data_IF_249608643342
#
_entry.id   IF_249608643342
#
_cell.length_a   1.000
_cell.length_b   1.000
_cell.length_c   1.000
_cell.angle_alpha   90.00
_cell.angle_beta   90.00
_cell.angle_gamma   90.00
#
_symmetry.space_group_name_H-M   'P 1'
#
loop_
_entity.id
_entity.type
_entity.pdbx_description
1 polymer ?
#
# COMPACT_ATOMS: atom_id res chain seq x y z
N UNK A 1 4.75 29.57 11.50
CA UNK A 1 5.17 28.03 11.47
C UNK A 1 5.01 28.10 10.41
N UNK A 2 6.67 27.54 10.03
CA UNK A 2 6.67 27.00 8.36
C UNK A 2 5.45 26.20 8.22
N UNK A 3 4.87 25.82 6.89
CA UNK A 3 3.73 24.85 6.48
C UNK A 3 4.59 24.02 5.47
N UNK A 4 4.41 22.52 5.70
CA UNK A 4 4.38 21.68 4.74
C UNK A 4 3.65 20.67 3.92
N UNK A 5 3.93 20.33 3.24
CA UNK A 5 2.98 19.37 2.39
C UNK A 5 4.14 17.68 1.75
N UNK A 6 3.31 16.66 2.27
CA UNK A 6 4.15 15.52 1.70
C UNK A 6 3.44 15.25 0.48
N UNK A 7 4.06 14.64 -0.96
CA UNK A 7 3.31 14.05 -1.90
C UNK A 7 4.08 12.23 -1.63
N UNK A 8 2.80 11.73 -1.92
CA UNK A 8 3.58 10.44 -1.82
C UNK A 8 3.05 9.50 -2.93
N UNK A 9 4.25 8.96 -3.65
CA UNK A 9 4.02 8.01 -5.10
C UNK A 9 4.82 6.64 -4.51
N UNK A 10 3.74 6.02 -4.86
CA UNK A 10 4.33 4.57 -4.29
C UNK A 10 3.41 3.56 -3.89
N UNK A 11 3.65 2.30 -3.13
CA UNK A 11 3.00 1.33 -2.32
C UNK A 11 2.49 2.01 -0.94
N UNK A 12 2.07 1.43 -0.20
CA UNK A 12 1.56 1.36 1.36
C UNK A 12 2.38 1.87 2.40
N UNK A 13 3.92 1.47 1.70
CA UNK A 13 4.86 1.34 2.95
C UNK A 13 5.69 2.66 2.49
N UNK A 14 5.50 3.30 1.38
CA UNK A 14 5.73 4.96 0.88
C UNK A 14 4.28 5.74 2.08
N UNK A 15 3.13 5.08 1.74
CA UNK A 15 1.89 5.87 2.60
C UNK A 15 2.54 5.78 4.20
N UNK A 16 2.92 4.67 5.07
CA UNK A 16 4.01 4.65 6.19
C UNK A 16 4.38 5.89 6.42
N UNK A 17 5.65 5.18 5.48
CA UNK A 17 7.03 6.24 5.90
C UNK A 17 6.35 8.14 5.65
N UNK A 18 5.17 8.24 5.13
CA UNK A 18 5.08 9.62 4.94
C UNK A 18 4.27 9.47 5.90
N UNK A 19 3.10 8.94 6.73
CA UNK A 19 3.06 9.58 8.22
C UNK A 19 4.11 9.85 8.83
N UNK A 20 5.01 9.17 8.76
CA UNK A 20 5.94 9.17 9.89
C UNK A 20 6.58 10.63 9.27
N UNK A 21 7.04 10.93 7.88
CA UNK A 21 7.74 12.15 7.67
C UNK A 21 6.78 13.29 8.03
N UNK A 22 5.70 13.50 8.08
CA UNK A 22 4.45 14.41 8.63
C UNK A 22 4.46 13.97 10.41
N UNK A 23 4.25 13.16 10.62
CA UNK A 23 4.81 13.15 12.39
C UNK A 23 5.72 13.85 12.89
N UNK A 24 7.12 13.71 12.08
CA UNK A 24 7.99 14.53 12.72
C UNK A 24 8.52 15.82 12.36
N UNK A 25 7.61 16.00 10.91
CA UNK A 25 7.92 17.51 11.02
C UNK A 25 6.68 18.33 11.56
N UNK A 26 5.93 17.78 11.96
CA UNK A 26 4.76 18.00 13.28
C UNK A 26 5.93 18.65 14.68
N UNK A 27 6.63 17.58 14.90
CA UNK A 27 6.82 17.33 16.12
C UNK A 27 8.22 18.43 16.28
N UNK A 28 9.27 18.83 15.01
CA UNK A 28 9.81 19.87 14.84
C UNK A 28 9.35 20.95 15.14
N UNK A 29 8.18 21.47 14.57
CA UNK A 29 7.35 22.78 14.73
C UNK A 29 6.62 23.06 13.68
N UNK A 30 6.47 22.31 12.40
CA UNK A 30 6.04 22.82 11.10
C UNK A 30 4.15 22.17 11.72
N UNK A 31 3.79 23.10 10.53
CA UNK A 31 2.25 22.90 10.16
C UNK A 31 2.08 22.11 8.79
N UNK A 32 0.64 21.40 8.76
CA UNK A 32 0.74 20.80 7.56
C UNK A 32 -0.16 21.99 6.94
N UNK A 33 -0.01 22.27 5.66
CA UNK A 33 -0.09 23.36 4.67
C UNK A 33 -1.49 22.98 4.26
N UNK A 34 -3.08 23.81 3.78
CA UNK A 34 -4.03 24.10 3.62
C UNK A 34 -3.91 23.91 2.40
N UNK A 35 -5.23 22.76 1.56
CA UNK A 35 -5.19 22.25 0.15
C UNK A 35 -5.21 23.28 -1.12
N UNK A 36 -5.47 25.06 -0.49
CA UNK A 36 -5.20 26.04 -1.25
C UNK A 36 -4.05 27.41 -1.29
N UNK A 37 -3.37 26.81 0.17
CA UNK A 37 -1.90 27.21 0.40
C UNK A 37 -0.61 26.76 0.13
N UNK A 38 0.06 27.90 -0.28
CA UNK A 38 1.54 27.79 -1.24
C UNK A 38 2.70 27.31 0.23
N UNK A 39 2.51 25.96 0.27
CA UNK A 39 3.77 25.00 1.47
C UNK A 39 5.03 25.78 1.11
N UNK A 40 5.42 26.37 2.63
CA UNK A 40 7.32 26.54 2.50
C UNK A 40 8.12 25.37 2.97
N UNK A 41 7.57 23.71 2.82
CA UNK A 41 8.45 22.68 2.39
C UNK A 41 7.69 21.52 1.71
N UNK A 42 8.14 21.14 0.16
CA UNK A 42 7.31 19.75 -0.36
C UNK A 42 8.62 18.88 -0.33
N UNK A 43 7.47 17.72 0.65
CA UNK A 43 8.55 16.58 0.54
C UNK A 43 8.06 15.77 -0.60
N UNK A 44 8.78 14.73 -1.59
CA UNK A 44 8.37 13.81 -2.41
C UNK A 44 8.91 12.61 -1.84
N UNK A 45 7.65 11.65 -1.09
CA UNK A 45 8.55 10.67 -0.91
C UNK A 45 7.94 9.18 -1.93
N UNK A 46 9.06 9.20 -2.48
CA UNK A 46 9.04 8.10 -4.14
C UNK A 46 9.64 6.70 -3.74
N UNK A 47 8.72 6.26 -4.88
CA UNK A 47 8.62 4.68 -5.24
C UNK A 47 9.65 4.62 -6.10
N UNK A 48 11.11 3.58 -6.63
CA UNK A 48 11.56 3.08 -7.23
C UNK A 48 10.92 1.99 -7.80
N UNK A 49 9.92 1.54 -7.78
CA UNK A 49 9.56 0.03 -8.36
C UNK A 49 8.53 0.47 -10.01
N UNK A 50 7.93 1.62 -10.02
CA UNK A 50 7.46 2.01 -11.06
C UNK A 50 7.67 3.37 -11.79
N UNK A 51 8.12 2.74 -12.96
CA UNK A 51 9.01 4.17 -13.92
C UNK A 51 7.82 5.09 -14.42
N UNK A 52 6.47 4.98 -14.48
CA UNK A 52 5.83 6.29 -14.19
C UNK A 52 6.33 7.21 -12.79
N UNK A 53 6.94 6.75 -11.84
CA UNK A 53 7.29 6.95 -10.57
C UNK A 53 8.28 8.19 -10.75
N UNK A 54 9.50 8.34 -11.59
CA UNK A 54 10.51 8.66 -11.80
C UNK A 54 10.35 9.83 -12.88
N UNK A 55 9.48 9.50 -14.14
CA UNK A 55 8.66 11.35 -14.97
C UNK A 55 7.97 11.85 -13.68
N UNK A 56 7.32 11.59 -13.00
CA UNK A 56 5.93 12.14 -12.51
C UNK A 56 6.93 13.40 -11.20
N UNK A 57 7.74 12.65 -10.59
CA UNK A 57 9.02 13.10 -9.78
C UNK A 57 9.45 14.20 -9.75
N UNK A 58 10.39 14.49 -10.90
CA UNK A 58 11.32 14.78 -11.83
C UNK A 58 10.04 16.69 -12.72
N UNK A 59 8.70 15.90 -13.43
CA UNK A 59 7.87 16.69 -13.76
C UNK A 59 7.30 17.51 -12.56
N UNK A 60 7.25 17.27 -11.85
CA UNK A 60 6.74 17.81 -10.06
C UNK A 60 8.03 19.28 -9.59
N UNK A 61 9.42 18.60 -9.44
CA UNK A 61 10.25 19.24 -9.70
C UNK A 61 10.29 20.23 -10.31
N UNK A 62 10.82 20.18 -11.68
CA UNK A 62 11.09 21.42 -12.46
C UNK A 62 9.38 22.12 -12.63
N UNK A 63 8.35 21.91 -12.05
CA UNK A 63 7.14 22.70 -12.01
C UNK A 63 7.60 23.87 -10.64
N UNK A 64 8.12 23.43 -9.79
CA UNK A 64 8.86 24.00 -8.40
C UNK A 64 10.14 24.74 -9.00
N UNK A 65 11.00 24.64 -9.58
CA UNK A 65 11.83 25.31 -10.07
C UNK A 65 12.07 26.73 -10.18
N UNK A 66 10.84 27.19 -10.90
CA UNK A 66 11.03 28.96 -10.86
C UNK A 66 10.08 29.71 -9.10
N UNK A 67 9.47 28.93 -8.41
CA UNK A 67 9.36 29.10 -7.20
C UNK A 67 10.64 29.41 -6.49
N UNK A 68 10.87 28.09 -6.63
CA UNK A 68 12.52 27.97 -5.44
C UNK A 68 13.52 29.30 -6.04
N UNK A 69 13.72 29.71 -6.88
CA UNK A 69 14.39 30.90 -7.78
C UNK A 69 14.04 32.14 -7.19
N UNK A 70 12.89 32.25 -7.31
CA UNK A 70 11.78 33.58 -6.34
C UNK A 70 11.61 33.63 -5.18
N UNK A 71 11.58 32.52 -4.63
CA UNK A 71 11.67 32.16 -2.84
C UNK A 71 12.73 31.31 -2.27
N UNK A 72 14.18 31.60 -1.88
CA UNK A 72 14.83 30.92 -1.34
C UNK A 72 14.58 30.17 -0.45
N UNK A 73 13.53 30.96 0.63
CA UNK A 73 13.57 30.05 1.66
C UNK A 73 11.95 28.65 1.59
N UNK A 74 12.10 28.77 0.16
CA UNK A 74 11.06 27.48 -0.20
C UNK A 74 12.10 26.43 -0.15
N UNK A 75 11.72 25.36 0.44
CA UNK A 75 12.67 24.00 1.07
C UNK A 75 12.15 22.79 0.28
N UNK A 76 12.92 21.87 -0.86
CA UNK A 76 12.19 20.65 -1.48
C UNK A 76 13.18 19.90 -1.02
N UNK A 77 12.58 19.11 -0.52
CA UNK A 77 12.49 17.25 0.24
C UNK A 77 12.53 16.43 -0.72
N UNK A 78 13.67 15.46 -1.32
CA UNK A 78 13.06 13.81 -1.84
C UNK A 78 13.72 13.05 -0.74
N UNK A 79 12.72 11.90 -0.58
CA UNK A 79 12.87 11.11 0.62
C UNK A 79 12.45 9.62 -0.68
N UNK A 80 12.86 8.93 -0.08
CA UNK A 80 11.93 7.35 -0.04
C UNK A 80 12.97 6.45 -1.30
N UNK A 81 12.02 5.46 -1.64
CA UNK A 81 12.88 4.24 -2.71
C UNK A 81 13.85 4.92 -3.64
N UNK A 82 13.57 5.82 -4.36
CA UNK A 82 14.07 6.59 -5.63
C UNK A 82 15.35 7.25 -4.94
N UNK A 83 15.30 7.95 -3.98
CA UNK A 83 16.49 8.82 -3.21
C UNK A 83 17.13 7.70 -2.77
N UNK A 84 16.87 6.73 -2.22
CA UNK A 84 17.91 5.17 -1.78
C UNK A 84 18.74 5.39 -2.82
N UNK A 85 18.04 5.10 -4.34
CA UNK A 85 18.36 4.57 -5.68
C UNK A 85 19.41 5.45 -6.24
N UNK A 86 18.94 6.84 -6.33
CA UNK A 86 19.71 7.58 -7.24
C UNK A 86 20.22 8.47 -6.61
N UNK A 87 20.32 8.37 -4.97
CA UNK A 87 21.30 9.29 -4.31
C UNK A 87 21.45 10.66 -5.08
N UNK A 88 23.01 11.20 -5.10
CA UNK A 88 23.36 12.64 -5.80
C UNK A 88 23.06 12.64 -7.11
N UNK A 89 22.46 11.56 -7.72
CA UNK A 89 21.86 12.12 -8.92
C UNK A 89 20.77 12.84 -9.25
N UNK A 90 20.11 12.68 -8.03
CA UNK A 90 19.21 13.59 -8.08
C UNK A 90 19.08 15.31 -8.26
N UNK A 91 20.12 16.03 -7.17
CA UNK A 91 20.90 17.07 -6.87
C UNK A 91 21.43 17.09 -8.50
N UNK A 92 21.80 16.56 -8.93
CA UNK A 92 22.95 16.58 -10.43
C UNK A 92 21.78 17.59 -11.66
N UNK A 93 20.55 16.36 -11.24
CA UNK A 93 19.63 16.96 -12.29
C UNK A 93 18.65 17.58 -12.11
N UNK A 94 18.45 17.85 -10.65
CA UNK A 94 17.60 19.10 -9.72
C UNK A 94 18.25 19.83 -8.88
N UNK A 95 19.44 20.42 -8.87
CA UNK A 95 19.91 21.41 -8.32
C UNK A 95 19.17 22.43 -7.35
N UNK A 96 18.19 22.43 -7.58
CA UNK A 96 17.20 23.23 -6.81
C UNK A 96 16.85 22.32 -5.55
N UNK A 97 16.60 21.07 -5.56
CA UNK A 97 16.35 20.18 -4.28
C UNK A 97 17.17 20.32 -2.79
N UNK A 98 16.82 20.86 -1.73
CA UNK A 98 17.73 21.28 -0.90
C UNK A 98 18.24 19.86 0.00
N UNK A 99 17.18 18.83 -0.12
CA UNK A 99 17.60 17.88 1.06
C UNK A 99 16.95 16.70 -0.09
N UNK A 100 18.43 15.03 -0.01
CA UNK A 100 18.12 13.94 -0.46
C UNK A 100 18.03 13.09 0.90
N UNK A 101 17.10 12.18 1.30
CA UNK A 101 17.06 11.57 2.19
C UNK A 101 16.68 10.02 1.75
N UNK A 102 17.59 8.86 2.41
CA UNK A 102 16.99 7.43 2.04
C UNK A 102 16.07 7.24 2.80
N UNK A 103 15.17 5.75 2.15
CA UNK A 103 14.13 5.35 3.35
C UNK A 103 14.66 4.87 4.59
N UNK A 104 16.20 4.40 5.13
CA UNK A 104 16.44 4.05 6.25
C UNK A 104 16.72 6.24 7.19
N UNK A 105 17.01 7.11 6.52
CA UNK A 105 17.04 8.00 7.11
C UNK A 105 15.88 9.57 7.31
N UNK A 106 14.63 8.58 6.84
CA UNK A 106 13.36 9.42 7.47
C UNK A 106 13.92 10.23 8.72
N UNK A 107 14.19 10.11 9.93
CA UNK A 107 14.24 10.26 11.53
C UNK A 107 15.44 11.20 11.44
N UNK A 108 16.61 11.71 10.45
CA UNK A 108 17.21 13.06 10.27
C UNK A 108 16.65 14.32 9.39
N UNK A 109 15.56 13.80 8.92
CA UNK A 109 14.62 15.33 7.73
C UNK A 109 14.90 16.67 8.35
N UNK A 110 14.45 16.59 10.01
CA UNK A 110 14.55 17.93 10.42
C UNK A 110 15.72 18.58 10.29
N UNK A 111 16.68 17.30 10.82
CA UNK A 111 18.50 18.11 10.80
C UNK A 111 18.99 19.04 9.71
N UNK A 112 18.44 17.76 8.50
CA UNK A 112 19.05 17.68 7.14
C UNK A 112 18.35 19.37 6.32
N UNK A 113 16.99 19.67 6.81
CA UNK A 113 16.33 20.75 6.37
C UNK A 113 16.95 22.10 7.26
N UNK A 114 17.15 21.77 8.62
CA UNK A 114 18.19 23.39 8.84
C UNK A 114 19.79 23.30 8.96
N UNK A 115 20.23 21.96 8.18
CA UNK A 115 21.26 22.40 7.95
C UNK A 115 21.16 23.03 6.33
N UNK A 116 20.51 22.49 5.28
CA UNK A 116 20.29 23.10 4.06
C UNK A 116 19.77 24.58 4.25
N UNK A 117 19.23 24.73 5.36
CA UNK A 117 18.76 26.75 5.63
C UNK A 117 20.09 27.09 5.65
N UNK A 118 21.03 26.53 6.88
CA UNK A 118 22.28 27.50 7.20
C UNK A 118 23.36 27.41 6.21
N UNK A 119 23.54 26.33 6.28
CA UNK A 119 24.85 26.15 4.66
C UNK A 119 24.53 26.47 3.18
N UNK A 120 23.20 27.04 3.40
CA UNK A 120 22.50 27.39 1.56
C UNK A 120 23.24 26.36 0.42
N UNK A 121 23.11 24.88 1.29
CA UNK A 121 23.68 23.84 0.00
C UNK A 121 23.03 22.46 0.28
N UNK A 122 22.88 22.10 -0.91
CA UNK A 122 22.15 20.87 -0.37
C UNK A 122 22.67 19.52 0.25
N UNK A 123 21.87 19.03 0.92
CA UNK A 123 22.24 17.94 1.80
C UNK A 123 21.78 16.47 1.29
N UNK A 124 22.84 15.34 1.21
CA UNK A 124 22.19 14.35 0.89
C UNK A 124 22.90 12.79 1.74
N UNK A 125 22.15 12.79 2.53
CA UNK A 125 22.51 10.82 3.47
C UNK A 125 21.33 10.03 3.50
N UNK A 126 21.87 9.16 3.12
CA UNK A 126 21.23 7.67 2.57
C UNK A 126 22.35 6.58 3.31
N UNK A 127 21.86 6.17 4.32
CA UNK A 127 22.12 5.08 4.83
C UNK A 127 21.89 3.65 4.43
N UNK A 128 22.33 2.58 4.15
CA UNK A 128 22.05 1.33 3.50
C UNK A 128 21.22 0.44 4.17
N UNK A 129 21.52 0.07 5.43
CA UNK A 129 20.59 -0.37 6.37
C UNK A 129 20.12 0.16 7.64
N UNK A 130 19.08 -0.15 8.24
CA UNK A 130 18.50 0.23 9.88
C UNK A 130 19.74 -1.15 10.65
N UNK A 131 20.38 -0.19 11.82
CA UNK A 131 20.70 -1.14 12.61
C UNK A 131 19.53 -1.42 13.37
N UNK A 132 18.81 -0.56 13.69
CA UNK A 132 17.10 -0.91 14.56
C UNK A 132 15.97 -0.57 14.03
N UNK A 133 14.88 -1.00 13.81
CA UNK A 133 13.95 -0.61 13.77
C UNK A 133 13.49 0.76 14.48
N UNK A 134 13.20 1.98 13.52
CA UNK A 134 12.71 3.00 14.00
C UNK A 134 11.03 2.87 14.79
N UNK A 135 10.74 2.09 15.49
CA UNK A 135 9.22 1.89 16.63
C UNK A 135 8.89 3.21 17.14
N UNK A 136 9.95 4.04 17.54
CA UNK A 136 9.07 5.37 18.61
C UNK A 136 8.82 6.52 17.31
N UNK A 137 9.44 6.90 16.09
CA UNK A 137 8.83 7.91 14.98
C UNK A 137 7.72 8.25 15.58
N UNK A 138 6.86 9.85 15.51
CA UNK A 138 5.81 9.98 16.06
C UNK A 138 5.45 9.63 14.14
N UNK A 139 3.95 9.83 14.40
CA UNK A 139 3.44 9.57 12.94
C UNK A 139 2.32 10.39 12.94
N UNK A 140 1.81 10.89 11.89
CA UNK A 140 0.95 11.83 11.73
C UNK A 140 -0.42 10.81 10.48
N UNK A 141 -1.43 10.03 10.96
CA UNK A 141 -2.07 9.43 10.16
C UNK A 141 -2.96 9.73 9.26
N UNK A 142 -3.23 9.65 8.08
CA UNK A 142 -4.37 10.19 7.14
C UNK A 142 -5.77 9.72 7.27
N UNK A 143 -5.86 8.81 8.51
CA UNK A 143 -7.26 7.91 8.81
C UNK A 143 -7.34 7.88 10.68
N UNK A 144 -8.46 8.40 11.39
CA UNK A 144 -8.30 8.28 12.58
C UNK A 144 -8.72 6.95 12.61
N UNK A 145 -9.36 6.40 11.64
CA UNK A 145 -10.05 4.82 12.76
C UNK A 145 -9.43 3.22 11.41
N UNK A 146 -8.11 4.23 10.78
CA UNK A 146 -7.63 2.14 9.87
C UNK A 146 -6.48 3.37 10.45
N UNK A 147 -5.35 2.26 10.16
CA UNK A 147 -3.75 2.62 10.40
C UNK A 147 -2.74 1.12 9.84
N UNK A 148 -1.98 1.63 9.48
CA UNK A 148 -0.81 0.85 9.10
C UNK A 148 0.06 0.74 10.41
N UNK A 149 0.55 -0.89 10.45
CA UNK A 149 1.05 -1.21 11.22
C UNK A 149 2.50 -1.76 10.87
N UNK A 150 3.72 -1.59 10.79
CA UNK A 150 4.92 -2.55 9.76
C UNK A 150 5.63 -3.52 11.03
N UNK A 151 5.58 -4.22 10.63
CA UNK A 151 5.79 -5.65 11.10
C UNK A 151 7.86 -5.90 10.78
N UNK A 152 7.79 -5.38 10.09
CA UNK A 152 9.29 -5.74 9.49
C UNK A 152 9.66 -4.80 8.27
N UNK A 153 10.84 -4.66 8.16
CA UNK A 153 11.07 -4.30 7.17
C UNK A 153 12.49 -4.80 6.44
N UNK A 154 12.41 -4.07 5.05
CA UNK A 154 13.83 -5.12 3.77
C UNK A 154 12.81 -6.88 4.01
N UNK A 155 13.69 -7.41 2.71
CA UNK A 155 13.44 -8.49 2.26
C UNK A 155 14.94 -9.38 1.78
N UNK A 156 14.62 -10.69 2.49
CA UNK A 156 15.31 -11.52 2.13
C UNK A 156 15.53 -12.40 0.97
N UNK A 157 14.44 -11.88 0.16
CA UNK A 157 14.31 -13.01 -0.78
C UNK A 157 15.03 -12.05 -2.12
N UNK A 158 15.38 -13.09 -3.05
CA UNK A 158 16.86 -13.08 -4.30
C UNK A 158 15.75 -12.73 -5.21
N UNK A 159 14.61 -12.31 -5.43
CA UNK A 159 13.57 -12.25 -6.61
C UNK A 159 14.63 -11.19 -8.02
N UNK A 160 14.75 -11.93 -9.13
CA UNK A 160 15.71 -11.64 -10.29
C UNK A 160 15.12 -10.20 -10.60
N UNK A 161 13.98 -9.93 -10.62
CA UNK A 161 13.05 -8.75 -11.28
C UNK A 161 13.23 -7.48 -9.69
N UNK A 162 13.28 -8.04 -9.10
CA UNK A 162 12.91 -6.59 -7.72
C UNK A 162 14.48 -6.20 -7.46
N UNK A 163 14.03 -5.18 -6.93
CA UNK A 163 15.01 -3.90 -6.49
C UNK A 163 14.82 -3.68 -4.77
N UNK A 164 13.90 -4.37 -4.24
CA UNK A 164 13.40 -4.21 -2.57
C UNK A 164 14.55 -4.10 -1.58
N UNK A 165 15.33 -5.09 -1.90
CA UNK A 165 16.63 -5.93 -0.81
C UNK A 165 17.65 -4.80 -1.09
N UNK A 166 18.00 -3.86 -2.40
CA UNK A 166 19.05 -3.04 -2.40
C UNK A 166 18.52 -2.02 -1.50
N UNK A 167 16.99 -1.56 -1.74
CA UNK A 167 16.38 -0.22 -1.29
C UNK A 167 16.34 -0.16 0.22
N UNK A 168 15.61 -1.02 0.77
CA UNK A 168 15.04 -1.14 2.00
C UNK A 168 16.16 -2.33 3.08
N UNK A 169 17.03 -3.14 2.31
CA UNK A 169 18.24 -3.80 2.99
C UNK A 169 17.81 -5.30 3.41
N UNK A 170 18.33 -5.97 4.37
CA UNK A 170 17.90 -7.09 5.23
C UNK A 170 16.35 -6.83 5.84
N UNK A 171 15.86 -8.04 5.61
CA UNK A 171 14.65 -8.31 6.79
C UNK A 171 15.25 -7.56 7.97
N UNK A 172 14.46 -7.02 9.02
CA UNK A 172 14.41 -6.62 9.98
C UNK A 172 12.88 -6.85 10.95
N UNK A 173 13.19 -7.70 11.73
CA UNK A 173 11.64 -7.45 12.44
C UNK A 173 11.31 -6.88 13.54
N UNK A 174 10.39 -6.53 13.70
CA UNK A 174 10.22 -5.98 14.97
C UNK A 174 9.95 -6.73 16.41
N UNK A 175 9.69 -6.74 17.34
CA UNK A 175 9.65 -7.26 18.61
C UNK A 175 7.73 -7.53 18.88
N UNK A 176 7.24 -8.99 19.34
CA UNK A 176 5.88 -8.48 19.32
C UNK A 176 5.25 -7.87 20.19
N UNK A 177 6.00 -7.76 21.13
CA UNK A 177 5.49 -6.92 22.42
C UNK A 177 5.76 -5.30 21.43
N UNK A 178 6.59 -4.74 21.08
CA UNK A 178 6.22 -3.57 20.41
C UNK A 178 5.04 -3.37 19.42
N UNK A 179 4.72 -4.08 18.85
CA UNK A 179 3.66 -4.24 17.89
C UNK A 179 2.33 -4.19 18.46
N UNK A 180 2.11 -5.17 19.40
CA UNK A 180 1.36 -5.59 20.76
C UNK A 180 0.84 -3.94 21.14
N UNK A 181 1.97 -3.41 21.80
CA UNK A 181 1.84 -2.33 22.35
C UNK A 181 0.98 -0.81 21.68
N UNK A 182 1.86 -0.65 20.03
CA UNK A 182 1.18 0.40 19.27
C UNK A 182 0.00 -0.44 19.11
N UNK A 183 -0.33 -1.62 18.49
CA UNK A 183 -1.75 -1.67 18.13
C UNK A 183 -3.02 -1.41 19.41
N UNK A 184 -2.93 -1.67 20.53
CA UNK A 184 -3.27 -1.00 21.82
C UNK A 184 -3.53 0.64 21.82
N UNK A 185 -2.61 0.77 21.73
CA UNK A 185 -2.26 2.39 21.86
C UNK A 185 -2.98 3.11 20.30
N UNK A 186 -3.26 2.49 19.60
CA UNK A 186 -3.78 2.66 18.37
C UNK A 186 -5.42 2.46 18.14
N UNK A 187 -6.33 1.80 18.98
CA UNK A 187 -7.41 1.19 19.58
C UNK A 187 -7.43 2.30 20.54
N UNK A 188 -7.50 2.51 21.64
CA UNK A 188 -7.20 3.34 22.42
C UNK A 188 -7.49 5.11 21.93
N UNK A 189 -7.30 5.16 20.54
CA UNK A 189 -6.82 6.67 19.82
C UNK A 189 -8.11 6.31 18.77
N UNK A 190 -9.12 5.17 18.89
CA UNK A 190 -10.33 4.99 17.90
C UNK A 190 -9.83 4.59 17.05
N UNK A 191 -8.57 3.99 16.16
CA UNK A 191 -8.86 2.81 15.13
C UNK A 191 -9.52 1.55 15.72
N UNK A 192 -9.90 1.13 14.81
CA UNK A 192 -10.89 -0.36 14.53
C UNK A 192 -10.83 -1.09 13.22
N UNK A 193 -10.03 -0.65 12.54
CA UNK A 193 -8.66 -1.63 11.86
C UNK A 193 -7.27 -1.41 11.25
N UNK A 194 -6.95 -2.41 11.40
CA UNK A 194 -5.38 -2.57 11.15
C UNK A 194 -4.35 -2.82 10.02
N UNK A 195 -3.62 -2.82 9.36
CA UNK A 195 -3.26 -3.53 8.49
C UNK A 195 -1.30 -3.94 8.79
N UNK A 196 -1.14 -4.85 8.34
CA UNK A 196 0.40 -5.49 9.09
C UNK A 196 0.61 -5.23 7.77
N UNK A 197 1.97 -4.78 8.07
CA UNK A 197 2.79 -4.39 6.79
C UNK A 197 3.76 -4.95 6.92
N UNK A 198 4.68 -5.47 5.80
CA UNK A 198 6.19 -6.32 5.42
C UNK A 198 6.13 -6.19 3.65
N UNK A 199 7.74 -6.44 3.81
CA UNK A 199 8.11 -6.57 2.22
C UNK A 199 7.80 -8.29 2.26
N UNK A 200 7.56 -8.76 2.77
CA UNK A 200 7.63 -10.48 3.03
C UNK A 200 6.80 -10.50 4.28
N UNK A 201 5.47 -10.32 4.86
CA UNK A 201 4.98 -10.16 6.16
C UNK A 201 5.09 -11.65 6.70
N UNK A 202 4.44 -12.65 6.17
CA UNK A 202 4.57 -14.00 6.55
C UNK A 202 5.51 -14.72 6.91
N UNK A 203 7.10 -14.06 7.23
CA UNK A 203 7.80 -14.40 7.12
C UNK A 203 8.79 -13.51 8.67
N UNK A 204 7.55 -12.72 9.46
CA UNK A 204 8.07 -12.13 10.46
C UNK A 204 8.34 -13.49 11.84
N UNK A 205 9.24 -13.02 12.37
CA UNK A 205 9.45 -14.20 13.13
C UNK A 205 11.07 -14.80 13.02
N UNK A 206 11.17 -14.66 11.29
CA UNK A 206 12.53 -15.84 10.84
C UNK A 206 13.43 -14.98 11.47
N UNK A 207 13.59 -13.80 11.57
CA UNK A 207 15.30 -12.73 11.79
C UNK A 207 15.18 -13.42 13.22
N UNK A 208 14.34 -13.65 14.06
CA UNK A 208 14.70 -14.39 15.66
C UNK A 208 14.40 -15.86 16.20
N UNK A 209 14.01 -16.13 14.82
CA UNK A 209 13.81 -17.97 15.07
C UNK A 209 12.66 -18.75 15.13
N UNK A 210 11.61 -17.91 15.09
CA UNK A 210 10.25 -18.25 15.58
C UNK A 210 9.43 -17.87 14.09
N UNK A 211 9.02 -19.44 13.36
CA UNK A 211 8.54 -19.14 12.38
C UNK A 211 7.32 -19.46 12.58
N UNK A 212 6.47 -19.51 13.47
CA UNK A 212 5.11 -19.41 13.80
C UNK A 212 4.53 -18.11 14.39
N UNK A 213 5.51 -17.21 14.05
CA UNK A 213 4.99 -16.29 14.98
C UNK A 213 4.11 -14.92 14.47
N UNK A 214 4.39 -14.86 12.71
CA UNK A 214 3.24 -14.59 12.56
C UNK A 214 1.88 -14.90 12.60
N UNK A 215 1.63 -16.13 12.75
CA UNK A 215 0.04 -16.55 12.82
C UNK A 215 -0.07 -16.47 14.20
N UNK A 216 0.72 -16.80 15.52
CA UNK A 216 0.73 -16.03 16.90
C UNK A 216 0.01 -14.16 16.98
N UNK A 217 0.75 -13.73 16.32
CA UNK A 217 0.78 -12.16 15.91
C UNK A 217 -0.86 -11.83 15.47
N UNK A 218 -1.44 -12.08 14.44
CA UNK A 218 -2.54 -12.58 13.90
C UNK A 218 -4.13 -12.91 15.36
N UNK A 219 -3.23 -14.07 15.87
CA UNK A 219 -3.92 -14.53 17.34
C UNK A 219 -4.21 -13.56 18.42
N UNK A 220 -2.81 -12.95 18.94
CA UNK A 220 -2.84 -11.90 19.65
C UNK A 220 -3.64 -10.36 19.58
N UNK A 221 -3.63 -9.93 17.89
CA UNK A 221 -4.55 -8.46 17.40
C UNK A 221 -6.01 -9.26 17.61
N UNK A 222 -6.14 -10.62 17.31
CA UNK A 222 -7.55 -10.96 17.78
C UNK A 222 -8.00 -10.85 18.98
N UNK A 223 -6.95 -10.82 20.08
CA UNK A 223 -7.74 -10.86 21.70
C UNK A 223 -7.76 -9.13 22.07
N UNK A 224 -7.55 -7.73 21.03
CA UNK A 224 -7.45 -6.47 21.33
C UNK A 224 -9.24 -6.21 21.12
N UNK A 225 -9.29 -5.65 22.51
CA UNK A 225 -10.81 -5.60 22.94
C UNK A 225 -11.07 -3.93 21.64
N UNK A 226 -12.06 -3.72 20.96
CA UNK A 226 -12.53 -2.87 20.24
C UNK A 226 -11.65 -3.22 18.71
N UNK A 227 -10.87 -3.62 18.40
CA UNK A 227 -10.28 -3.93 17.28
C UNK A 227 -11.11 -4.92 16.17
N UNK A 228 -11.68 -4.56 15.76
CA UNK A 228 -12.66 -4.97 14.51
C UNK A 228 -12.41 -5.53 13.26
N UNK A 229 -10.97 -4.93 12.64
CA UNK A 229 -10.56 -5.83 11.62
C UNK A 229 -9.01 -5.28 11.24
N UNK A 230 -8.20 -6.67 11.35
CA UNK A 230 -7.17 -7.48 11.28
C UNK A 230 -7.22 -7.67 9.72
N UNK A 231 -6.03 -6.75 8.94
CA UNK A 231 -5.77 -7.16 7.81
C UNK A 231 -4.06 -7.21 7.58
N UNK A 232 -3.32 -8.00 6.61
CA UNK A 232 -1.71 -7.90 6.33
C UNK A 232 -2.01 -7.95 4.79
N UNK A 233 -0.61 -7.32 4.52
CA UNK A 233 0.17 -7.23 2.70
C UNK A 233 1.28 -8.12 2.52
N UNK A 234 1.14 -8.47 1.41
CA UNK A 234 2.60 -9.01 1.08
C UNK A 234 2.86 -9.83 1.63
N UNK A 235 2.25 -11.00 1.43
CA UNK A 235 2.64 -12.36 2.08
C UNK A 235 3.23 -13.39 0.48
N UNK A 236 4.17 -14.28 1.07
CA UNK A 236 5.30 -15.07 0.07
C UNK A 236 4.67 -16.27 0.30
N UNK A 237 4.22 -17.03 -0.82
CA UNK A 237 4.03 -18.56 -0.82
C UNK A 237 4.71 -19.45 -0.38
N UNK A 238 5.79 -19.06 -0.14
CA UNK A 238 7.22 -19.56 0.57
C UNK A 238 7.03 -20.20 1.60
N UNK A 239 6.34 -19.00 3.10
CA UNK A 239 6.37 -18.90 4.32
C UNK A 239 4.81 -18.97 4.57
N UNK A 240 4.11 -19.48 4.06
CA UNK A 240 2.44 -19.10 4.20
C UNK A 240 2.71 -20.73 4.42
N UNK A 241 2.04 -20.70 5.78
CA UNK A 241 2.20 -21.88 6.58
C UNK A 241 0.81 -22.49 7.00
N UNK A 242 0.15 -23.61 7.48
CA UNK A 242 -1.39 -24.21 7.72
C UNK A 242 -2.16 -23.42 9.01
N UNK A 243 -0.67 -23.12 10.11
CA UNK A 243 -0.92 -22.38 11.01
C UNK A 243 -1.56 -20.47 10.92
N UNK A 244 -0.94 -20.41 9.94
CA UNK A 244 -1.83 -18.94 9.24
C UNK A 244 -2.70 -19.64 8.89
N UNK A 245 -3.09 -20.37 7.66
CA UNK A 245 -4.63 -20.80 7.56
C UNK A 245 -5.35 -20.74 8.66
N UNK A 246 -5.21 -21.67 10.05
CA UNK A 246 -5.62 -21.63 11.03
C UNK A 246 -5.93 -20.64 11.18
N UNK A 247 -5.04 -19.30 11.74
CA UNK A 247 -4.97 -18.21 12.81
C UNK A 247 -6.15 -17.74 11.52
N UNK A 248 -5.97 -17.10 10.31
CA UNK A 248 -7.46 -16.80 9.50
C UNK A 248 -8.70 -17.36 9.27
N UNK A 249 -8.38 -18.04 9.54
CA UNK A 249 -10.11 -18.98 9.55
C UNK A 249 -10.62 -18.85 11.50
N UNK A 250 -9.71 -18.80 12.32
CA UNK A 250 -10.39 -18.87 13.51
C UNK A 250 -10.53 -17.55 14.22
N UNK A 251 -9.86 -16.56 14.36
CA UNK A 251 -9.62 -15.24 14.37
C UNK A 251 -10.52 -14.65 14.13
N UNK A 252 -12.10 -13.93 14.51
CA UNK A 252 -12.95 -13.18 14.16
C UNK A 252 -12.45 -12.22 13.56
N UNK A 253 -11.76 -11.35 13.99
CA UNK A 253 -11.25 -10.18 13.43
C UNK A 253 -10.44 -10.45 12.55
N UNK A 254 -10.18 -11.02 11.75
CA UNK A 254 -9.11 -11.30 10.53
C UNK A 254 -9.69 -11.79 9.65
N UNK A 255 -9.55 -10.56 8.72
CA UNK A 255 -10.47 -10.62 7.52
C UNK A 255 -9.95 -11.36 6.38
N UNK A 256 -11.32 -12.30 6.15
CA UNK A 256 -11.51 -13.22 5.07
C UNK A 256 -10.78 -12.64 3.30
N UNK A 257 -9.90 -12.33 3.58
CA UNK A 257 -8.89 -11.58 2.31
C UNK A 257 -7.49 -11.95 2.10
N UNK A 258 -7.25 -12.71 1.31
CA UNK A 258 -5.88 -12.79 0.94
C UNK A 258 -5.37 -12.13 -0.30
N UNK A 259 -4.20 -11.58 -0.39
CA UNK A 259 -3.49 -11.03 -1.54
C UNK A 259 -1.84 -11.97 -1.39
N UNK A 260 -2.07 -12.69 -2.39
CA UNK A 260 -0.49 -13.59 -2.55
C UNK A 260 -0.79 -13.67 -3.70
N UNK A 261 0.59 -12.63 -4.11
CA UNK A 261 1.25 -12.73 -5.32
C UNK A 261 1.70 -13.71 -6.10
N UNK A 262 1.02 -14.08 -7.13
CA UNK A 262 1.78 -15.24 -8.31
C UNK A 262 2.82 -15.19 -9.25
N UNK A 263 2.62 -13.63 -9.43
CA UNK A 263 3.64 -13.03 -10.59
C UNK A 263 3.71 -14.19 -11.51
N UNK A 264 3.52 -15.33 -11.63
CA UNK A 264 3.55 -15.88 -13.09
C UNK A 264 2.82 -17.43 -12.61
N UNK A 265 1.99 -17.94 -13.92
CA UNK A 265 1.63 -19.32 -13.49
C UNK A 265 2.60 -20.39 -14.53
N UNK A 266 3.78 -20.23 -14.70
CA UNK A 266 4.70 -20.80 -15.59
C UNK A 266 5.78 -21.16 -14.51
N UNK A 267 6.02 -22.60 -14.31
CA UNK A 267 7.05 -22.88 -12.99
C UNK A 267 8.12 -22.68 -13.72
N UNK A 268 8.98 -22.58 -15.26
CA UNK A 268 9.93 -22.02 -15.81
C UNK A 268 10.25 -20.56 -15.50
N UNK A 269 9.22 -19.65 -15.89
CA UNK A 269 8.92 -18.11 -15.53
C UNK A 269 9.01 -18.21 -14.07
N UNK A 270 8.59 -19.00 -12.96
CA UNK A 270 9.19 -18.59 -11.67
C UNK A 270 10.16 -19.14 -11.32
N UNK A 271 10.85 -20.03 -11.64
CA UNK A 271 12.35 -20.12 -11.53
C UNK A 271 13.29 -19.13 -12.19
N UNK A 272 13.15 -18.78 -13.49
CA UNK A 272 13.59 -17.58 -14.08
C UNK A 272 13.79 -16.27 -12.93
N UNK A 273 12.32 -16.29 -12.54
CA UNK A 273 12.00 -14.95 -11.31
C UNK A 273 12.44 -15.14 -10.54
N UNK A 274 13.24 -16.52 -9.98
CA UNK A 274 13.85 -17.32 -8.80
C UNK A 274 12.85 -17.01 -7.58
N UNK A 275 11.41 -17.47 -7.90
CA UNK A 275 10.51 -17.55 -6.92
C UNK A 275 11.18 -19.15 -6.34
N UNK A 276 10.71 -19.48 -4.82
CA UNK A 276 11.09 -20.66 -4.06
C UNK A 276 9.67 -21.46 -3.70
N UNK A 277 8.86 -21.24 -4.78
CA UNK A 277 7.61 -22.28 -4.72
C UNK A 277 7.14 -22.16 -6.43
N UNK A 278 6.21 -23.20 -7.04
CA UNK A 278 5.84 -23.41 -7.96
C UNK A 278 4.44 -23.35 -7.98
N UNK A 279 4.16 -23.74 -9.04
CA UNK A 279 2.31 -24.30 -9.59
C UNK A 279 1.36 -24.87 -8.25
N UNK A 280 1.79 -25.80 -7.84
CA UNK A 280 1.30 -26.94 -7.92
C UNK A 280 1.39 -26.69 -5.92
N UNK A 281 2.83 -26.12 -5.36
CA UNK A 281 2.31 -25.41 -4.04
C UNK A 281 1.27 -23.62 -3.89
N UNK A 282 1.32 -23.10 -5.30
CA UNK A 282 0.51 -22.10 -4.58
C UNK A 282 -0.83 -22.51 -5.10
N UNK A 283 -0.99 -23.54 -6.18
CA UNK A 283 -2.75 -23.52 -6.09
C UNK A 283 -3.17 -24.59 -4.40
N UNK A 284 -2.28 -25.54 -4.14
CA UNK A 284 -2.54 -25.82 -2.78
C UNK A 284 -3.06 -25.08 -1.53
N UNK A 285 -2.45 -23.74 -1.66
CA UNK A 285 -2.29 -22.83 -0.70
C UNK A 285 -3.90 -22.33 -0.55
N UNK A 286 -4.25 -22.11 -1.82
CA UNK A 286 -5.07 -21.47 -2.58
C UNK A 286 -6.79 -22.37 -1.83
N UNK A 287 -6.65 -23.29 -2.70
CA UNK A 287 -7.39 -24.63 -2.36
C UNK A 287 -7.69 -24.80 -0.95
N UNK A 288 -6.83 -24.95 0.33
CA UNK A 288 -6.46 -24.79 1.99
C UNK A 288 -7.41 -23.52 2.46
N UNK A 289 -6.62 -22.40 2.16
CA UNK A 289 -7.40 -21.21 2.40
C UNK A 289 -8.96 -20.93 1.92
N UNK A 290 -9.33 -21.70 0.72
CA UNK A 290 -10.80 -21.69 0.09
C UNK A 290 -11.66 -22.44 1.27
N UNK A 291 -10.93 -23.22 1.48
CA UNK A 291 -11.77 -25.02 1.82
C UNK A 291 -11.87 -24.47 3.72
N UNK A 292 -11.00 -23.86 4.40
CA UNK A 292 -10.78 -23.22 5.97
C UNK A 292 -11.51 -21.78 5.85
N UNK A 293 -11.85 -21.52 4.71
CA UNK A 293 -12.25 -20.05 4.68
C UNK A 293 -13.42 -19.73 3.32
N UNK A 294 -14.61 -20.17 3.27
CA UNK A 294 -15.07 -20.32 2.19
C UNK A 294 -15.63 -19.19 1.18
N UNK A 295 -16.06 -17.98 2.08
CA UNK A 295 -15.88 -16.66 1.60
C UNK A 295 -14.69 -15.89 1.48
N UNK A 296 -13.32 -16.57 1.36
CA UNK A 296 -12.07 -15.46 1.18
C UNK A 296 -11.95 -15.40 -0.35
N UNK A 297 -11.56 -13.71 0.05
CA UNK A 297 -11.62 -13.34 -1.56
C UNK A 297 -9.63 -13.34 -1.73
N UNK A 298 -9.23 -13.84 -2.92
CA UNK A 298 -8.24 -13.90 -3.24
C UNK A 298 -7.77 -12.76 -3.98
N UNK A 299 -6.88 -12.37 -4.09
CA UNK A 299 -6.35 -11.33 -4.92
C UNK A 299 -4.83 -11.93 -5.23
N UNK A 300 -4.26 -11.12 -6.45
CA UNK A 300 -2.78 -11.09 -7.01
C UNK A 300 -2.25 -10.40 -7.39
N UNK A 301 -0.50 -10.43 -7.59
CA UNK A 301 -0.30 -9.99 -8.82
C UNK A 301 0.02 -10.26 -9.65
N UNK A 302 0.14 -10.43 -11.13
CA UNK A 302 1.01 -10.81 -12.24
C UNK A 302 1.49 -9.81 -12.91
N UNK A 303 2.46 -10.64 -13.09
CA UNK A 303 4.19 -10.04 -14.75
C UNK A 303 4.06 -10.60 -15.63
N UNK A 304 3.67 -9.94 -17.01
CA UNK A 304 3.84 -10.33 -18.36
C UNK A 304 5.00 -9.98 -18.65
N UNK A 305 5.32 -10.94 -19.85
CA UNK A 305 6.63 -10.31 -20.71
C UNK A 305 7.66 -10.08 -19.79
N UNK A 306 8.02 -11.33 -18.85
CA UNK A 306 8.96 -11.42 -17.90
C UNK A 306 10.25 -11.86 -19.22
N UNK A 307 11.45 -11.98 -19.16
CA UNK A 307 12.57 -11.79 -19.97
C UNK A 307 12.45 -13.72 -20.14
N UNK A 308 12.46 -14.46 -20.96
CA UNK A 308 12.31 -15.77 -22.01
C UNK A 308 10.80 -16.06 -21.75
N UNK A 309 9.48 -15.07 -20.99
CA UNK A 309 8.42 -15.86 -21.07
C UNK A 309 8.02 -16.62 -22.81
N UNK A 310 7.69 -17.59 -22.84
CA UNK A 310 7.22 -17.39 -24.18
C UNK A 310 5.63 -17.60 -24.27
N UNK A 311 4.83 -17.96 -25.30
CA UNK A 311 3.33 -18.10 -25.29
C UNK A 311 2.75 -19.34 -24.74
N UNK A 312 3.57 -20.42 -24.80
CA UNK A 312 3.18 -21.49 -23.41
C UNK A 312 3.07 -20.71 -22.17
N UNK A 313 4.19 -20.33 -22.01
CA UNK A 313 4.24 -20.20 -20.08
C UNK A 313 3.06 -18.54 -20.23
N UNK A 314 2.49 -18.43 -20.61
CA UNK A 314 1.86 -17.52 -20.59
C UNK A 314 0.30 -17.67 -20.85
N UNK A 315 0.12 -18.71 -21.51
CA UNK A 315 -1.11 -19.89 -21.19
C UNK A 315 -1.20 -20.29 -20.14
N UNK A 316 0.16 -20.66 -19.83
CA UNK A 316 -0.45 -21.50 -18.49
C UNK A 316 -0.69 -20.24 -17.27
N UNK A 317 -0.15 -19.08 -17.45
CA UNK A 317 -0.53 -18.18 -16.65
C UNK A 317 -1.93 -18.15 -16.86
N UNK A 318 -2.79 -17.69 -17.94
CA UNK A 318 -4.23 -18.08 -18.03
C UNK A 318 -4.93 -19.11 -17.24
N UNK A 319 -4.87 -19.98 -17.69
CA UNK A 319 -4.66 -21.30 -17.19
C UNK A 319 -4.95 -20.89 -15.72
N UNK A 320 -4.33 -21.01 -14.96
CA UNK A 320 -4.55 -20.64 -13.25
C UNK A 320 -4.87 -19.73 -12.90
N UNK A 321 -5.10 -18.71 -13.38
CA UNK A 321 -5.99 -17.81 -13.03
C UNK A 321 -7.30 -17.82 -13.32
N UNK A 322 -7.59 -18.36 -14.56
CA UNK A 322 -9.18 -19.18 -14.47
C UNK A 322 -9.43 -20.07 -13.66
N UNK A 323 -8.94 -21.21 -13.56
CA UNK A 323 -9.05 -22.13 -12.37
C UNK A 323 -9.06 -21.00 -11.18
N UNK A 324 -8.19 -20.38 -9.96
CA UNK A 324 -8.17 -19.71 -8.98
C UNK A 324 -9.75 -18.74 -9.16
N UNK A 325 -9.93 -18.23 -10.01
CA UNK A 325 -11.01 -17.02 -10.49
C UNK A 325 -10.81 -16.40 -8.98
N UNK A 326 -9.58 -15.54 -9.33
CA UNK A 326 -9.15 -13.93 -8.47
C UNK A 326 -9.81 -12.96 -8.29
N UNK A 327 -10.73 -12.88 -7.07
CA UNK A 327 -11.85 -11.59 -6.81
C UNK A 327 -11.13 -10.44 -7.71
N UNK A 328 -10.01 -9.94 -7.66
CA UNK A 328 -9.11 -8.93 -8.02
C UNK A 328 -7.63 -9.86 -8.40
N UNK A 329 -6.71 -8.90 -9.80
CA UNK A 329 -5.48 -8.89 -9.89
C UNK A 329 -4.94 -7.75 -10.31
N UNK A 330 -3.93 -7.53 -9.61
CA UNK A 330 -3.24 -6.26 -10.58
C UNK A 330 -2.06 -6.94 -11.29
N UNK A 331 -2.20 -6.81 -12.85
CA UNK A 331 -1.58 -6.84 -13.94
C UNK A 331 -0.68 -6.05 -13.97
N UNK A 332 0.90 -6.53 -14.37
CA UNK A 332 2.08 -5.18 -14.75
C UNK A 332 2.62 -6.16 -15.88
N UNK A 333 3.06 -5.21 -16.99
CA UNK A 333 3.99 -5.44 -17.83
C UNK A 333 5.36 -5.50 -17.40
N UNK A 334 6.55 -6.31 -17.50
CA UNK A 334 7.60 -6.24 -17.26
C UNK A 334 8.37 -5.05 -17.19
N UNK A 335 9.34 -4.23 -16.44
CA UNK A 335 9.67 -3.65 -16.17
C UNK A 335 11.04 -3.16 -15.97
N UNK A 336 12.46 -2.67 -16.51
CA UNK A 336 13.53 -3.37 -16.79
C UNK A 336 13.59 -2.15 -15.22
N UNK A 337 14.80 -2.89 -14.75
CA UNK A 337 15.24 -2.44 -13.43
C UNK A 337 16.69 -2.28 -13.38
N UNK A 338 17.21 -1.59 -13.58
CA UNK A 338 19.01 -1.33 -13.50
C UNK A 338 18.88 -1.84 -12.08
N UNK A 339 20.09 -2.60 -12.19
CA UNK A 339 20.58 -3.39 -11.09
C UNK A 339 19.75 -4.69 -10.75
N UNK A 340 19.02 -4.88 -11.64
CA UNK A 340 18.63 -6.46 -11.25
C UNK A 340 18.82 -7.22 -12.00
N UNK A 341 19.07 -8.60 -11.60
CA UNK A 341 19.31 -9.34 -12.40
C UNK A 341 18.59 -9.60 -13.50
N UNK A 342 17.23 -9.28 -13.73
CA UNK A 342 16.17 -9.12 -15.01
C UNK A 342 16.35 -8.44 -15.50
N UNK A 343 16.99 -7.52 -15.94
CA UNK A 343 17.33 -6.23 -16.80
C UNK A 343 18.35 -6.49 -17.56
N UNK A 344 19.53 -7.42 -17.27
CA UNK A 344 20.37 -7.88 -18.23
C UNK A 344 20.53 -9.30 -18.60
N UNK A 345 19.22 -10.23 -18.60
CA UNK A 345 18.89 -11.11 -18.89
C UNK A 345 18.27 -11.56 -20.49
N UNK A 346 19.12 -12.06 -21.39
CA UNK A 346 18.92 -12.38 -22.99
C UNK A 346 17.04 -12.34 -22.67
N UNK A 347 16.68 -12.51 -24.18
CA UNK A 347 15.57 -13.21 -24.52
C UNK A 347 14.30 -11.78 -23.91
N UNK A 348 14.58 -10.84 -23.73
CA UNK A 348 13.61 -10.31 -23.43
C UNK A 348 12.55 -9.60 -24.02
N UNK A 349 11.57 -9.79 -23.75
CA UNK A 349 10.34 -9.80 -24.94
C UNK A 349 9.88 -8.26 -25.47
N UNK A 350 9.39 -8.36 -26.56
CA UNK A 350 9.37 -6.85 -27.23
C UNK A 350 7.85 -6.34 -26.19
N UNK A 351 7.87 -4.86 -26.45
CA UNK A 351 6.80 -4.21 -26.15
C UNK A 351 5.50 -4.42 -26.59
N UNK A 352 5.58 -5.16 -27.52
CA UNK A 352 3.72 -4.95 -28.58
C UNK A 352 3.61 -6.66 -27.87
N UNK A 353 4.36 -7.21 -27.71
CA UNK A 353 3.65 -8.67 -27.44
C UNK A 353 3.72 -8.84 -25.69
N UNK A 354 4.24 -8.03 -24.95
CA UNK A 354 4.15 -7.62 -23.56
C UNK A 354 2.60 -7.07 -23.14
N UNK A 355 2.74 -5.41 -24.77
CA UNK A 355 1.17 -5.22 -24.44
C UNK A 355 -0.16 -6.25 -24.89
N UNK A 356 0.32 -7.05 -25.62
CA UNK A 356 -1.25 -7.96 -26.24
C UNK A 356 -0.75 -9.09 -25.47
N UNK A 357 -0.24 -9.84 -24.18
CA UNK A 357 -0.26 -10.19 -23.51
C UNK A 357 -1.45 -9.86 -22.29
N UNK A 358 -0.63 -8.29 -21.69
CA UNK A 358 -1.56 -7.67 -20.93
C UNK A 358 -2.96 -7.57 -20.74
N UNK A 359 -3.02 -6.82 -22.28
CA UNK A 359 -4.58 -7.15 -22.83
C UNK A 359 -5.23 -7.89 -22.70
N UNK A 360 -4.77 -8.85 -22.91
CA UNK A 360 -5.47 -10.02 -23.26
C UNK A 360 -5.84 -10.51 -21.73
N UNK A 361 -4.78 -10.92 -20.90
CA UNK A 361 -4.89 -11.16 -19.38
C UNK A 361 -5.73 -10.08 -18.51
N UNK A 362 -5.73 -8.77 -18.44
CA UNK A 362 -6.74 -7.99 -18.02
C UNK A 362 -7.99 -7.87 -18.42
N UNK A 363 -8.55 -8.26 -19.81
CA UNK A 363 -9.85 -8.94 -20.16
C UNK A 363 -10.16 -9.50 -19.04
N UNK A 364 -9.60 -11.05 -19.55
CA UNK A 364 -10.26 -12.26 -18.80
C UNK A 364 -10.25 -11.88 -17.66
N UNK A 365 -9.41 -11.17 -16.54
CA UNK A 365 -9.51 -11.34 -15.14
C UNK A 365 -10.60 -10.05 -15.08
N UNK A 366 -10.88 -9.26 -15.81
CA UNK A 366 -12.25 -8.39 -15.50
C UNK A 366 -13.65 -8.68 -15.75
N UNK A 367 -13.80 -9.88 -16.65
CA UNK A 367 -14.53 -10.70 -16.79
C UNK A 367 -14.93 -11.64 -15.88
N UNK A 368 -13.60 -12.65 -15.19
CA UNK A 368 -13.45 -12.74 -13.69
C UNK A 368 -14.07 -12.22 -12.57
N UNK A 369 -13.60 -11.38 -12.32
CA UNK A 369 -14.14 -10.44 -11.16
C UNK A 369 -15.20 -10.03 -11.18
N UNK A 370 -15.74 -9.53 -12.43
CA UNK A 370 -17.23 -9.14 -12.66
C UNK A 370 -17.99 -10.48 -12.12
N UNK A 371 -17.99 -11.52 -13.12
CA UNK A 371 -18.29 -13.05 -12.56
C UNK A 371 -18.56 -13.19 -10.91
N UNK A 372 -17.28 -13.39 -10.40
CA UNK A 372 -17.01 -13.51 -8.75
C UNK A 372 -18.05 -12.45 -7.89
N UNK A 373 -18.00 -10.97 -8.41
CA UNK A 373 -18.40 -10.10 -7.75
C UNK A 373 -20.55 -10.12 -7.97
N UNK A 374 -20.54 -10.39 -8.99
CA UNK A 374 -22.25 -10.77 -9.83
C UNK A 374 -22.76 -12.24 -8.14
N UNK A 375 -21.70 -13.09 -8.24
CA UNK A 375 -22.37 -13.83 -7.28
C UNK A 375 -22.90 -13.26 -5.64
N UNK A 376 -22.53 -11.86 -5.74
CA UNK A 376 -23.32 -11.25 -4.44
C UNK A 376 -24.19 -10.53 -4.46
N UNK A 377 -24.84 -10.57 -5.32
CA UNK A 377 -26.05 -9.69 -5.64
C UNK A 377 -27.16 -10.70 -5.23
N UNK A 378 -27.81 -9.73 -4.17
CA UNK A 378 -28.64 -10.23 -3.21
C UNK A 378 -28.40 -10.60 -1.89
N UNK A 379 -27.00 -10.59 -1.49
CA UNK A 379 -26.46 -10.85 -0.31
C UNK A 379 -26.44 -9.87 0.46
N UNK A 380 -26.46 -9.65 2.05
CA UNK A 380 -26.23 -8.99 3.03
C UNK A 380 -24.56 -9.14 3.16
N UNK A 381 -23.78 -7.87 2.82
CA UNK A 381 -22.33 -7.68 3.66
C UNK A 381 -22.20 -6.31 4.26
N UNK A 382 -21.27 -6.92 5.28
CA UNK A 382 -20.97 -5.74 6.14
C UNK A 382 -19.68 -4.96 5.43
N UNK A 383 -19.82 -3.47 5.61
CA UNK A 383 -18.77 -2.19 5.20
C UNK A 383 -18.20 -1.77 6.23
N UNK A 384 -17.04 -1.51 6.50
CA UNK A 384 -16.27 -0.61 7.02
C UNK A 384 -16.40 1.02 5.94
N UNK A 385 -17.29 2.16 6.57
CA UNK A 385 -17.44 3.60 5.70
C UNK A 385 -16.44 3.87 5.62
N UNK A 386 -16.01 4.20 4.31
CA UNK A 386 -14.59 4.95 4.20
C UNK A 386 -14.79 6.59 4.23
N UNK A 387 -13.97 7.32 4.58
CA UNK A 387 -13.83 8.69 4.83
C UNK A 387 -13.36 8.91 3.58
N UNK A 388 -12.82 8.56 2.07
CA UNK A 388 -13.12 9.28 1.21
C UNK A 388 -14.10 8.87 0.45
N UNK A 389 -14.36 9.66 -0.71
CA UNK A 389 -15.34 9.69 -1.56
C UNK A 389 -15.11 9.56 -3.08
N UNK A 390 -16.26 8.63 -3.80
CA UNK A 390 -15.57 8.54 -5.50
C UNK A 390 -16.26 9.74 -5.99
N UNK A 391 -16.27 9.66 -7.52
CA UNK A 391 -16.38 10.66 -8.20
C UNK A 391 -17.32 11.34 -8.37
N UNK A 392 -18.55 10.10 -8.11
CA UNK A 392 -19.82 10.62 -8.42
C UNK A 392 -20.44 10.39 -6.73
N UNK A 393 -20.36 10.12 -5.78
CA UNK A 393 -20.77 9.81 -4.84
C UNK A 393 -21.34 11.42 -4.00
N UNK A 394 -20.37 12.19 -4.18
CA UNK A 394 -21.25 13.47 -3.42
C UNK A 394 -22.49 13.42 -4.28
N UNK A 395 -22.30 13.81 -5.72
CA UNK A 395 -23.52 14.08 -6.59
C UNK A 395 -25.10 13.03 -6.41
N UNK A 396 -24.84 11.88 -6.14
CA UNK A 396 -25.42 10.44 -6.12
C UNK A 396 -26.24 10.39 -4.56
N UNK A 397 -26.08 11.40 -3.70
CA UNK A 397 -25.71 10.90 -2.24
C UNK A 397 -25.27 9.65 -1.49
N UNK A 398 -24.40 9.37 -2.43
CA UNK A 398 -23.68 8.03 -2.07
C UNK A 398 -22.26 8.27 -0.87
N UNK A 399 -21.92 7.19 -0.13
CA UNK A 399 -20.75 6.95 0.26
C UNK A 399 -19.85 5.58 0.04
N UNK A 400 -19.01 4.96 0.00
CA UNK A 400 -18.07 4.07 -0.29
C UNK A 400 -17.64 3.35 1.66
N UNK A 401 -17.55 2.17 0.79
CA UNK A 401 -16.83 1.34 2.02
C UNK A 401 -16.44 0.29 1.39
N UNK A 402 -15.19 -0.94 2.31
CA UNK A 402 -14.80 -1.59 2.18
C UNK A 402 -15.60 -2.97 3.06
N UNK A 403 -15.72 -3.99 2.02
CA UNK A 403 -16.35 -5.34 2.42
C UNK A 403 -15.03 -6.26 3.53
N UNK A 404 -15.49 -6.69 4.35
CA UNK A 404 -14.91 -8.04 4.99
C UNK A 404 -13.41 -8.85 4.13
N UNK A 405 -14.39 -8.70 2.99
CA UNK A 405 -13.21 -9.42 2.12
C UNK A 405 -12.49 -8.43 0.89
N UNK A 406 -12.34 -7.06 0.81
CA UNK A 406 -11.91 -5.72 0.58
C UNK A 406 -12.20 -5.51 -1.06
N UNK A 407 -13.55 -5.97 -1.22
CA UNK A 407 -14.29 -5.04 -1.94
C UNK A 407 -14.38 -3.50 -1.91
N UNK A 408 -14.04 -2.57 -2.69
CA UNK A 408 -15.03 -1.54 -2.90
C UNK A 408 -16.45 -1.60 -3.44
N UNK A 409 -17.35 -0.53 -2.19
CA UNK A 409 -18.53 -1.30 -2.46
C UNK A 409 -19.31 0.67 -2.34
N UNK A 410 -20.14 1.27 -2.89
CA UNK A 410 -20.65 2.38 -2.97
C UNK A 410 -21.95 1.72 -2.62
N UNK A 411 -22.70 2.68 -1.57
CA UNK A 411 -23.82 2.23 -1.21
C UNK A 411 -25.12 3.94 -1.29
N UNK A 412 -25.91 3.63 -1.15
CA UNK A 412 -27.05 5.05 -1.09
C UNK A 412 -27.02 5.53 0.31
N UNK A 413 -26.59 6.58 0.68
CA UNK A 413 -26.49 7.23 2.42
C UNK A 413 -27.68 8.73 1.99
N UNK A 414 -28.26 8.10 1.14
CA UNK A 414 -29.61 9.52 1.37
C UNK A 414 -29.89 10.10 2.73
N UNK A 415 -30.00 9.05 2.99
CA UNK A 415 -30.89 9.27 4.78
C UNK A 415 -29.90 9.48 5.65
N UNK A 416 -28.34 10.09 5.46
CA UNK A 416 -27.43 10.13 6.21
C UNK A 416 -27.60 9.27 7.48
N UNK A 417 -27.30 8.06 7.62
CA UNK A 417 -27.37 6.91 8.70
C UNK A 417 -26.12 6.49 8.83
N UNK A 418 -25.45 6.43 7.67
CA UNK A 418 -23.50 6.13 8.17
C UNK A 418 -22.95 7.27 8.39
N UNK A 419 -21.62 7.17 8.63
CA UNK A 419 -20.75 8.11 8.95
C UNK A 419 -19.30 7.39 8.56
N UNK A 420 -18.06 7.81 8.12
CA UNK A 420 -17.09 7.35 8.10
C UNK A 420 -16.61 6.89 9.67
N UNK A 421 -16.24 5.43 8.91
CA UNK A 421 -15.76 4.82 10.45
C UNK A 421 -16.72 4.04 10.83
N UNK A 422 -17.95 4.31 10.50
CA UNK A 422 -19.34 3.19 11.39
C UNK A 422 -19.08 1.88 10.31
N UNK A 423 -19.77 1.15 10.67
CA UNK A 423 -19.79 -0.90 10.11
C UNK A 423 -21.45 -0.80 9.92
N UNK A 424 -21.58 -1.07 8.82
CA UNK A 424 -22.89 -1.24 8.01
C UNK A 424 -23.21 -2.36 7.37
N UNK A 425 -24.40 -2.73 7.51
CA UNK A 425 -24.91 -3.98 6.38
C UNK A 425 -25.47 -3.57 5.71
N UNK A 426 -25.33 -3.92 4.28
CA UNK A 426 -26.10 -3.64 3.21
C UNK A 426 -26.39 -4.56 2.27
N UNK A 427 -27.08 -4.33 1.82
CA UNK A 427 -27.87 -5.39 0.45
C UNK A 427 -27.07 -5.31 -1.20
N UNK A 428 -26.34 -6.04 -1.15
CA UNK A 428 -25.85 -5.87 -2.62
C UNK A 428 -26.79 -5.79 -3.86
N UNK A 429 -26.94 -4.91 -4.62
CA UNK A 429 -27.66 -4.79 -5.68
C UNK A 429 -27.13 -4.75 -7.17
N UNK A 430 -25.74 -4.37 -7.47
CA UNK A 430 -25.36 -4.26 -8.40
C UNK A 430 -23.81 -4.66 -8.58
N UNK A 431 -23.58 -5.29 -9.64
CA UNK A 431 -22.03 -5.39 -9.76
C UNK A 431 -21.15 -4.92 -10.50
N UNK A 432 -20.10 -4.48 -10.32
CA UNK A 432 -18.40 -4.62 -11.64
C UNK A 432 -17.75 -5.38 -11.65
N UNK A 433 -16.66 -4.86 -12.14
CA UNK A 433 -15.08 -5.96 -12.17
C UNK A 433 -14.65 -5.20 -11.14
N UNK A 434 -14.64 -4.09 -11.06
CA UNK A 434 -13.97 -3.15 -9.97
C UNK A 434 -14.73 -2.88 -8.47
N UNK A 435 -15.82 -2.29 -8.61
CA UNK A 435 -16.77 -2.25 -7.65
C UNK A 435 -17.87 -3.03 -6.99
N UNK A 436 -18.54 -3.07 -6.18
CA UNK A 436 -20.08 -3.47 -6.49
C UNK A 436 -20.96 -2.37 -5.47
N UNK A 437 -22.22 -1.69 -6.30
CA UNK A 437 -23.02 -1.03 -5.36
C UNK A 437 -24.39 -1.90 -4.56
N UNK A 438 -24.33 -1.04 -3.63
CA UNK A 438 -25.49 -1.74 -2.25
C UNK A 438 -26.59 -0.65 -2.36
N UNK A 439 -28.12 -1.30 -1.54
CA UNK A 439 -28.85 0.05 -1.03
C UNK A 439 -28.28 0.76 -0.18
N UNK A 440 -29.53 1.11 0.79
CA UNK A 440 -29.28 2.22 1.46
C UNK A 440 -28.97 0.93 3.04
N UNK A 441 -28.35 1.40 3.79
CA UNK A 441 -27.96 0.51 5.13
C UNK A 441 -29.06 0.10 5.64
N UNK A 442 -28.88 -1.63 6.28
CA UNK A 442 -29.93 -2.07 6.77
C UNK A 442 -30.00 -1.89 8.19
N UNK A 443 -28.53 -1.98 8.64
CA UNK A 443 -28.39 -1.62 9.98
C UNK A 443 -26.81 -0.89 10.00
N UNK A 444 -26.73 -0.23 10.92
CA UNK A 444 -25.76 0.86 11.33
C UNK A 444 -24.73 0.74 12.32
N UNK A 445 -23.65 -0.29 12.99
CA UNK A 445 -22.95 -0.28 13.94
C UNK A 445 -22.36 1.64 14.14
N UNK A 446 -22.52 1.47 15.86
CA UNK A 446 -21.71 3.04 15.26
C UNK A 446 -20.36 2.63 16.15
N UNK A 447 -19.35 3.24 15.90
CA UNK A 447 -17.92 2.87 16.28
C UNK A 447 -17.22 3.81 17.10
N UNK A 448 -16.64 3.35 17.94
CA UNK A 448 -15.52 4.52 18.24
C UNK A 448 -14.47 5.13 17.06
N UNK A 449 -14.18 4.49 16.33
CA UNK A 449 -13.64 4.78 14.56
C UNK A 449 -14.35 6.30 14.28
N UNK A 450 -15.56 5.91 14.27
CA UNK A 450 -16.33 7.20 13.46
C UNK A 450 -16.41 7.75 14.20
N UNK A 451 -16.27 8.38 15.51
CA UNK A 451 -16.70 9.33 16.84
C UNK A 451 -15.08 10.22 16.84
N UNK A 452 -14.06 9.27 16.69
CA UNK A 452 -12.80 9.38 16.59
C UNK A 452 -12.62 10.43 15.44
N UNK A 453 -12.75 9.49 13.66
CA UNK A 453 -13.09 10.86 12.62
C UNK A 453 -13.92 11.95 12.89
N UNK A 454 -14.95 11.98 13.40
CA UNK A 454 -15.71 13.16 13.59
C UNK A 454 -14.70 13.85 14.71
N UNK A 455 -14.20 13.64 15.28
CA UNK A 455 -13.25 14.64 16.38
C UNK A 455 -11.97 14.87 15.34
N UNK A 456 -11.76 14.31 14.78
CA UNK A 456 -10.47 14.58 13.88
C UNK A 456 -10.88 15.68 12.75
N UNK A 457 -11.99 15.80 11.85
CA UNK A 457 -12.67 16.90 10.99
C UNK A 457 -13.15 17.81 11.65
N UNK A 458 -13.44 18.13 13.04
CA UNK A 458 -13.86 18.70 13.58
C UNK A 458 -12.30 19.91 13.90
N UNK A 459 -11.22 19.13 14.21
CA UNK A 459 -9.73 19.93 14.42
C UNK A 459 -9.00 20.16 13.15
N UNK A 460 -9.65 19.55 12.37
CA UNK A 460 -8.30 19.71 11.07
C UNK A 460 -9.06 20.18 9.68
N UNK A 461 -10.86 20.09 9.85
CA UNK A 461 -11.19 20.32 9.01
C UNK A 461 -11.70 19.30 7.82
N UNK A 462 -12.66 19.32 7.24
CA UNK A 462 -13.12 18.40 6.30
C UNK A 462 -12.53 18.57 4.96
N UNK A 463 -11.07 17.37 5.02
CA UNK A 463 -10.09 17.25 4.41
C UNK A 463 -10.33 15.87 3.59
N UNK A 464 -11.28 16.01 2.36
CA UNK A 464 -11.74 15.08 2.07
C UNK A 464 -10.70 14.28 1.02
N UNK A 465 -10.01 13.50 0.91
CA UNK A 465 -9.24 12.47 0.00
C UNK A 465 -10.06 11.86 -1.06
N UNK A 466 -9.72 12.38 -1.91
CA UNK A 466 -10.33 12.33 -3.34
C UNK A 466 -9.82 10.61 -3.81
N UNK A 467 -10.65 9.62 -4.11
CA UNK A 467 -10.33 8.46 -4.18
C UNK A 467 -9.87 8.83 -6.06
N UNK A 468 -8.20 9.22 -6.25
CA UNK A 468 -8.16 9.49 -7.80
C UNK A 468 -6.76 9.32 -7.53
N UNK A 469 -5.79 9.30 -8.31
CA UNK A 469 -4.12 9.92 -8.72
C UNK A 469 -4.63 10.58 -8.92
N UNK A 470 -3.64 12.44 -7.65
CA UNK A 470 -3.46 13.00 -8.02
C UNK A 470 -3.11 13.44 -9.74
N UNK A 471 -4.15 14.19 -9.82
CA UNK A 471 -4.23 14.73 -11.46
C UNK A 471 -3.47 15.95 -11.49
N UNK A 472 -2.77 17.07 -12.23
CA UNK A 472 -2.07 17.95 -12.65
C UNK A 472 -2.87 18.89 -12.32
N UNK A 473 -4.44 19.16 -12.22
CA UNK A 473 -4.90 20.13 -11.99
C UNK A 473 -4.95 20.59 -10.33
N UNK A 474 -4.76 19.39 -9.39
CA UNK A 474 -4.73 19.73 -7.99
C UNK A 474 -3.23 20.54 -7.97
N UNK A 475 -2.08 20.15 -8.72
CA UNK A 475 -0.55 21.06 -8.81
C UNK A 475 -1.31 22.29 -9.33
N UNK A 476 -2.17 22.88 -10.27
CA UNK A 476 -2.59 23.78 -11.09
C UNK A 476 -2.95 24.97 -10.13
N UNK A 477 -3.95 24.88 -8.93
CA UNK A 477 -3.66 25.54 -7.86
C UNK A 477 -2.98 25.74 -6.54
N UNK A 478 -1.63 25.35 -7.10
CA UNK A 478 -0.29 25.37 -6.12
C UNK A 478 -0.17 26.36 -6.81
#
# INVERSE_FOLDING_TARGET
MPTFVVETYGCQMNVHDSERISGLLIDAGYTQALADSQPDLVVFNTCAVRENADNKLYGNLSFLAPRKKSDPNFQIAVGGCMAQKDQDAIIKRAPYVDVVFGTHNIGSLPILLERARIEEASQVEIKESLEHFPSTLPVKRDSAFSAWVSVSVGCNNTCTFCIVPQLRGIEKDRSMDEIMKEVRALVDQGVIEITLLGQNVNAYGVDFGDRGAFAKLLRECGKVDGLERVRFMSPHPRDFTDDVIDAMAQTKNVMPHLHMPLQSGSDQILQAMRRSYRRDRYLGIIQKVKSAIPNAAITTDIIVGFPGETDHDFEQTIDLVKEVKFSAAYTFQYSKRPGTPAATMANQVSDEVMAARYNQLHKIQQDISKSENEKLIGQNIELLVSSSEGRHDVNENRMNGRSKDFRLTHFDNSAKLARAGDLVQVKVVEAYANHIVASSPISVKKTKGADAHAAWVSENGDKRILLGIPTLASLKSL
#
